data_IF_689365761604
#
_entry.id   IF_689365761604
#
_cell.length_a   1.000
_cell.length_b   1.000
_cell.length_c   1.000
_cell.angle_alpha   90.00
_cell.angle_beta   90.00
_cell.angle_gamma   90.00
#
_symmetry.space_group_name_H-M   'P 1'
#
loop_
_entity.id
_entity.type
_entity.pdbx_description
1 polymer ?
#
# COMPACT_ATOMS: atom_id res chain seq x y z
N UNK A 1 -31.97 0.60 -3.20
CA UNK A 1 -31.35 -0.19 -3.26
C UNK A 1 -30.20 0.14 -4.51
N UNK A 2 -28.87 0.70 -3.84
CA UNK A 2 -27.77 0.83 -4.99
C UNK A 2 -27.14 -0.04 -4.61
N UNK A 3 -27.05 -1.13 -5.80
CA UNK A 3 -25.62 -2.43 -6.17
C UNK A 3 -24.66 -1.42 -6.72
N UNK A 4 -23.63 -1.07 -5.96
CA UNK A 4 -21.92 -0.77 -6.15
C UNK A 4 -21.71 -2.14 -6.68
N UNK A 5 -22.09 -2.30 -8.49
CA UNK A 5 -21.42 -3.34 -9.25
C UNK A 5 -19.94 -2.81 -9.04
N UNK A 6 -18.64 -3.55 -8.57
CA UNK A 6 -17.30 -3.35 -8.49
C UNK A 6 -17.06 -3.94 -10.13
N UNK A 7 -16.76 -3.31 -10.89
CA UNK A 7 -16.27 -3.98 -11.77
C UNK A 7 -15.05 -4.57 -11.68
N UNK A 8 -14.92 -6.03 -11.85
CA UNK A 8 -13.85 -6.83 -11.54
C UNK A 8 -13.20 -6.89 -12.78
N UNK A 9 -13.24 -6.83 -14.14
CA UNK A 9 -12.52 -7.06 -14.87
C UNK A 9 -11.95 -6.18 -15.64
N UNK A 10 -11.29 -5.16 -15.22
CA UNK A 10 -10.50 -4.16 -15.60
C UNK A 10 -8.65 -4.91 -15.51
N UNK A 11 -8.10 -4.84 -16.07
CA UNK A 11 -6.93 -5.21 -16.25
C UNK A 11 -6.35 -4.46 -14.84
N UNK A 12 -5.87 -5.31 -13.96
CA UNK A 12 -5.16 -4.68 -12.52
C UNK A 12 -3.82 -4.00 -12.99
N UNK A 13 -3.76 -2.63 -12.68
CA UNK A 13 -2.56 -1.68 -12.64
C UNK A 13 -1.36 -2.21 -12.06
N UNK A 14 0.08 -1.98 -12.61
CA UNK A 14 0.64 -2.91 -11.42
C UNK A 14 1.39 -2.38 -10.02
N UNK A 15 0.74 -1.05 -9.33
CA UNK A 15 0.43 -0.73 -8.36
C UNK A 15 -0.62 -1.42 -7.76
N UNK A 16 -1.97 -1.52 -8.49
CA UNK A 16 -2.74 -2.09 -7.90
C UNK A 16 -2.62 -3.90 -7.27
N UNK A 17 -1.76 -4.55 -8.12
CA UNK A 17 -0.96 -5.93 -7.99
C UNK A 17 -0.51 -5.92 -7.14
N UNK A 18 0.52 -5.14 -6.57
CA UNK A 18 1.76 -4.48 -5.24
C UNK A 18 0.68 -4.44 -4.79
N UNK A 19 -0.54 -3.90 -3.92
CA UNK A 19 -1.20 -3.50 -2.76
C UNK A 19 -2.42 -4.70 -2.64
N UNK A 20 -2.58 -5.55 -3.72
CA UNK A 20 -3.20 -6.96 -3.63
C UNK A 20 -2.36 -7.75 -3.27
N UNK A 21 -1.21 -7.99 -3.57
CA UNK A 21 0.04 -8.77 -2.97
C UNK A 21 0.07 -8.90 -1.13
N UNK A 22 0.04 -7.73 -0.32
CA UNK A 22 -0.07 -7.07 0.64
C UNK A 22 -1.23 -7.48 1.43
N UNK A 23 -2.06 -7.22 1.45
CA UNK A 23 -3.51 -7.30 1.50
C UNK A 23 -4.03 -8.75 1.65
N UNK A 24 -3.80 -9.34 0.61
CA UNK A 24 -4.77 -11.35 0.34
C UNK A 24 -3.51 -11.75 0.38
N UNK A 25 -2.02 -11.69 0.20
CA UNK A 25 -1.09 -12.55 0.52
C UNK A 25 -0.84 -12.85 1.86
N UNK A 26 0.07 -11.55 2.20
CA UNK A 26 0.21 -11.51 3.39
C UNK A 26 -0.31 -11.01 4.58
N UNK A 27 -1.05 -12.39 5.03
CA UNK A 27 -1.94 -12.67 6.30
C UNK A 27 -1.27 -12.48 7.35
N UNK A 28 0.42 -12.28 7.67
CA UNK A 28 0.79 -12.69 8.76
C UNK A 28 1.92 -10.74 8.43
N UNK A 29 2.43 -10.41 9.76
CA UNK A 29 3.14 -10.10 9.77
C UNK A 29 4.47 -9.75 9.88
N UNK A 30 4.88 -9.99 8.73
CA UNK A 30 6.16 -10.92 8.41
C UNK A 30 6.90 -10.16 7.15
N UNK A 31 8.46 -9.37 7.36
CA UNK A 31 9.20 -8.98 6.74
C UNK A 31 9.15 -9.81 5.29
N UNK A 32 8.94 -9.68 4.33
CA UNK A 32 9.63 -9.67 2.72
C UNK A 32 10.34 -9.23 2.17
N UNK A 33 10.93 -9.99 1.49
CA UNK A 33 11.97 -9.36 0.38
C UNK A 33 11.55 -8.90 -0.62
N UNK A 34 12.02 -7.72 -1.63
CA UNK A 34 11.45 -7.39 -2.67
C UNK A 34 11.64 -8.55 -3.49
N UNK A 35 12.76 -9.66 -3.54
CA UNK A 35 12.78 -10.60 -4.79
C UNK A 35 11.37 -11.40 -4.71
N UNK A 36 11.40 -11.70 -3.65
CA UNK A 36 9.55 -12.47 -3.42
C UNK A 36 8.16 -11.91 -3.97
N UNK A 37 8.31 -10.42 -3.66
CA UNK A 37 7.19 -9.57 -4.54
C UNK A 37 7.08 -9.50 -6.06
N UNK A 38 8.48 -9.39 -6.51
CA UNK A 38 9.18 -9.69 -7.74
C UNK A 38 8.63 -10.62 -8.25
N UNK A 39 8.70 -11.98 -8.11
CA UNK A 39 8.42 -13.05 -8.06
C UNK A 39 6.48 -13.36 -8.41
N UNK A 40 5.81 -13.10 -7.09
CA UNK A 40 4.15 -13.37 -6.75
C UNK A 40 3.92 -11.82 -7.67
N UNK A 41 4.24 -10.60 -7.97
CA UNK A 41 3.52 -9.71 -8.83
C UNK A 41 3.77 -9.47 -10.27
N UNK A 42 5.30 -10.28 -10.77
CA UNK A 42 5.62 -10.65 -12.13
C UNK A 42 5.79 -8.86 -12.90
N UNK A 43 6.39 -8.19 -12.08
CA UNK A 43 7.22 -6.77 -11.79
C UNK A 43 8.40 -6.75 -12.05
N UNK A 44 9.05 -5.92 -12.59
CA UNK A 44 10.47 -6.05 -12.66
C UNK A 44 10.55 -5.01 -11.25
N UNK A 45 11.94 -5.60 -10.73
CA UNK A 45 12.08 -5.16 -9.43
C UNK A 45 12.66 -3.45 -9.17
N UNK A 46 12.81 -3.12 -10.41
CA UNK A 46 12.78 -1.81 -10.07
C UNK A 46 11.46 -0.94 -10.22
N UNK A 47 10.78 -1.52 -11.09
CA UNK A 47 9.12 -0.65 -10.64
C UNK A 47 8.63 -1.19 -9.13
N UNK A 48 8.68 -2.77 -9.22
CA UNK A 48 8.18 -3.13 -7.62
C UNK A 48 9.07 -1.59 -6.73
N UNK A 49 10.55 -1.32 -6.51
CA UNK A 49 10.89 -0.70 -5.86
C UNK A 49 10.55 0.36 -5.47
N UNK A 50 10.37 1.55 -6.91
CA UNK A 50 9.53 2.72 -7.10
C UNK A 50 8.16 2.98 -6.44
N UNK A 51 7.49 1.63 -6.59
CA UNK A 51 6.06 1.54 -6.10
C UNK A 51 6.25 1.63 -4.60
N UNK A 52 7.11 0.47 -3.57
CA UNK A 52 7.08 0.89 -2.17
C UNK A 52 8.29 2.05 -1.86
N UNK A 53 8.76 2.37 -2.18
CA UNK A 53 8.91 3.56 -2.09
C UNK A 53 8.12 5.16 -2.32
N UNK A 54 6.89 4.52 -3.52
CA UNK A 54 6.04 5.64 -3.56
C UNK A 54 4.91 5.67 -2.35
N UNK A 55 4.61 3.92 -1.65
CA UNK A 55 3.81 4.04 -0.50
C UNK A 55 4.09 4.52 0.65
N UNK A 56 5.52 4.34 0.87
CA UNK A 56 6.44 4.76 1.84
C UNK A 56 6.41 6.42 1.91
N UNK A 57 6.51 7.19 0.80
CA UNK A 57 6.47 8.28 0.38
C UNK A 57 5.57 8.76 1.33
N UNK A 58 3.97 8.40 0.77
CA UNK A 58 2.82 9.02 0.54
C UNK A 58 2.12 8.41 1.87
N UNK A 59 3.10 7.72 3.10
CA UNK A 59 2.83 7.56 4.61
C UNK A 59 1.19 6.74 4.68
N UNK A 60 1.57 5.19 3.68
CA UNK A 60 0.25 4.50 3.96
C UNK A 60 0.43 3.95 4.84
N UNK A 61 -0.78 3.59 5.87
CA UNK A 61 -0.77 3.05 7.15
C UNK A 61 -0.65 1.62 6.90
N UNK A 62 0.68 1.22 8.30
CA UNK A 62 0.69 0.09 8.21
C UNK A 62 1.39 -0.47 7.48
N UNK A 63 2.04 0.32 6.53
CA UNK A 63 3.24 -0.43 5.92
C UNK A 63 4.75 0.16 6.38
N UNK A 64 5.23 -0.78 5.82
CA UNK A 64 6.74 -0.71 6.16
C UNK A 64 8.08 -0.85 5.07
N UNK A 65 9.04 -0.08 4.44
CA UNK A 65 9.48 -0.76 3.61
C UNK A 65 11.14 0.04 4.31
N UNK A 66 12.20 -0.86 4.13
CA UNK A 66 13.62 -0.08 4.19
C UNK A 66 14.80 -1.26 3.96
N UNK A 67 16.02 -0.72 4.07
CA UNK A 67 16.96 -1.57 3.40
C UNK A 67 17.90 -2.32 4.44
N UNK A 68 17.67 -3.48 4.62
CA UNK A 68 18.04 -4.19 5.23
C UNK A 68 19.44 -5.36 4.79
N UNK A 69 20.95 -5.05 5.36
CA UNK A 69 21.82 -5.08 4.41
C UNK A 69 22.15 -5.05 3.01
N UNK A 70 22.36 -5.87 2.49
CA UNK A 70 22.38 -6.08 1.22
C UNK A 70 20.97 -5.75 -0.07
N UNK A 71 19.83 -6.17 1.05
CA UNK A 71 18.19 -6.70 0.46
C UNK A 71 17.42 -5.16 1.13
N UNK A 72 16.15 -5.13 0.20
CA UNK A 72 14.96 -4.41 0.78
C UNK A 72 13.74 -5.22 1.12
N UNK A 73 13.57 -4.98 2.53
CA UNK A 73 12.40 -5.19 2.94
C UNK A 73 11.09 -4.87 3.14
N UNK A 74 9.71 -5.35 2.91
CA UNK A 74 9.07 -4.83 3.53
C UNK A 74 8.08 -5.84 3.81
N UNK A 75 7.17 -5.06 4.79
CA UNK A 75 5.89 -5.68 6.00
C UNK A 75 5.02 -4.55 6.04
N UNK A 76 3.61 -5.30 6.60
CA UNK A 76 2.54 -4.63 6.88
C UNK A 76 2.24 -5.36 8.54
N UNK A 77 1.96 -4.18 9.16
CA UNK A 77 0.90 -4.33 10.43
C UNK A 77 -0.27 -5.39 10.06
N UNK A 78 -0.66 -6.29 10.97
CA UNK A 78 -1.34 -7.81 11.08
C UNK A 78 -2.85 -7.33 10.95
N UNK A 79 -3.35 -6.09 11.45
CA UNK A 79 -4.45 -5.55 11.84
C UNK A 79 -4.74 -4.36 10.31
N UNK A 80 -3.74 -3.67 9.96
CA UNK A 80 -4.16 -2.69 8.97
C UNK A 80 -3.96 -3.31 7.45
N UNK A 81 -4.87 -2.99 6.73
CA UNK A 81 -5.17 -2.68 5.19
C UNK A 81 -4.06 -1.75 5.04
N UNK A 82 -3.71 -1.87 3.87
CA UNK A 82 -2.63 -1.11 3.41
C UNK A 82 -3.50 0.34 2.64
N UNK A 83 -3.70 1.81 3.44
CA UNK A 83 -4.85 2.57 2.35
C UNK A 83 -3.93 4.08 2.99
N UNK A 84 -4.46 4.68 1.95
CA UNK A 84 -3.66 5.91 2.04
C UNK A 84 -4.62 6.77 2.83
N UNK A 85 -3.28 7.62 3.81
CA UNK A 85 -4.25 8.48 5.22
C UNK A 85 -5.29 9.34 4.87
N UNK A 86 -5.05 10.14 3.25
CA UNK A 86 -5.85 11.00 3.07
C UNK A 86 -7.04 10.44 2.96
N UNK A 87 -7.68 9.44 2.98
CA UNK A 87 -8.73 9.15 2.81
C UNK A 87 -9.79 8.67 4.01
N UNK A 88 -8.46 9.06 5.27
CA UNK A 88 -9.90 9.21 6.03
C UNK A 88 -10.26 11.02 6.87
N UNK A 89 -11.27 11.15 7.20
CA UNK A 89 -11.88 12.08 7.69
C UNK A 89 -11.23 13.05 8.65
N UNK A 90 -10.25 13.22 8.88
CA UNK A 90 -9.23 13.47 9.81
C UNK A 90 -8.95 14.99 9.06
N UNK A 91 -9.01 15.15 7.17
CA UNK A 91 -8.89 16.53 6.44
C UNK A 91 -9.84 17.34 7.09
N UNK A 92 -11.14 16.48 7.03
CA UNK A 92 -12.41 17.48 7.47
C UNK A 92 -12.69 18.13 8.47
N UNK A 93 -11.67 17.55 9.58
CA UNK A 93 -11.52 17.74 10.96
C UNK A 93 -10.29 18.85 10.85
N UNK A 94 -9.37 19.61 10.14
CA UNK A 94 -8.44 20.44 10.05
C UNK A 94 -9.07 21.83 9.05
N UNK A 95 -10.24 21.33 8.75
CA UNK A 95 -10.56 22.79 7.54
C UNK A 95 -11.50 23.40 8.76
N UNK A 96 -11.72 22.89 9.90
CA UNK A 96 -12.76 23.63 10.78
C UNK A 96 -11.79 24.69 11.77
N UNK A 97 -10.46 24.62 11.77
CA UNK A 97 -9.58 25.03 12.50
C UNK A 97 -8.99 26.59 11.89
N UNK A 98 -8.97 26.57 11.14
CA UNK A 98 -8.39 27.84 10.40
C UNK A 98 -9.43 29.21 10.10
N UNK A 99 -10.84 29.00 10.04
CA UNK A 99 -11.85 30.09 10.26
C UNK A 99 -12.66 30.48 11.41
N UNK A 100 -11.59 31.02 12.49
CA UNK A 100 -12.27 32.16 13.74
C UNK A 100 -10.67 32.72 14.01
N UNK A 101 -10.46 33.71 13.04
CA UNK A 101 -9.31 34.80 13.41
C UNK A 101 -10.36 35.52 13.01
#
# INVERSE_FOLDING_TARGET
MFTISSNENSPKTGFEKVLEFFNSKLSVNKPVDIARIEDETELSWTYVKRVLQKLKKEKYEGFHFKKLGNSWIAWKDREKIIKKLDNTCGHLLREEQETNE
#
